data_IF_475658830826
#
_entry.id   IF_475658830826
#
_cell.length_a   1.000
_cell.length_b   1.000
_cell.length_c   1.000
_cell.angle_alpha   90.00
_cell.angle_beta   90.00
_cell.angle_gamma   90.00
#
_symmetry.space_group_name_H-M   'P 1'
#
loop_
_entity.id
_entity.type
_entity.pdbx_description
1 polymer ?
#
# COMPACT_ATOMS: atom_id res chain seq x y z
N UNK A 1 -30.01 -1.94 -1.24
CA UNK A 1 -28.25 -2.39 -1.08
C UNK A 1 -28.67 -2.28 -2.48
N UNK A 2 -27.71 -2.13 -3.69
CA UNK A 2 -28.00 -2.87 -5.82
C UNK A 2 -28.69 -4.37 -5.45
N UNK A 3 -29.74 -4.09 -5.77
CA UNK A 3 -30.26 -5.86 -5.91
C UNK A 3 -29.66 -6.51 -7.79
N UNK A 4 -28.75 -5.77 -8.07
CA UNK A 4 -28.21 -5.98 -9.72
C UNK A 4 -26.99 -5.57 -9.84
N UNK A 5 -25.52 -6.65 -10.07
CA UNK A 5 -24.71 -6.13 -10.69
C UNK A 5 -24.33 -4.93 -11.42
N UNK A 6 -24.07 -4.06 -11.41
CA UNK A 6 -23.74 -3.29 -12.67
C UNK A 6 -22.81 -3.74 -13.72
N UNK A 7 -23.49 -3.06 -14.80
CA UNK A 7 -22.24 -3.72 -15.96
C UNK A 7 -20.83 -3.74 -16.28
N UNK A 8 -20.75 -4.83 -16.82
CA UNK A 8 -19.29 -5.01 -17.51
C UNK A 8 -18.47 -3.24 -17.37
N UNK A 9 -18.95 -2.86 -18.22
CA UNK A 9 -17.72 -1.45 -18.35
C UNK A 9 -17.73 -0.28 -17.10
N UNK A 10 -18.75 -0.55 -15.69
CA UNK A 10 -18.58 -0.36 -14.56
C UNK A 10 -17.62 -0.82 -13.98
N UNK A 11 -17.50 -2.15 -13.54
CA UNK A 11 -16.77 -3.38 -13.10
C UNK A 11 -15.35 -3.21 -13.57
N UNK A 12 -15.27 -3.10 -14.49
CA UNK A 12 -13.96 -2.67 -14.97
C UNK A 12 -13.30 -1.42 -15.32
N UNK A 13 -14.15 -0.43 -15.13
CA UNK A 13 -13.85 1.10 -14.32
C UNK A 13 -13.29 0.84 -13.40
N UNK A 14 -14.22 0.57 -12.13
CA UNK A 14 -13.29 0.40 -10.64
C UNK A 14 -12.51 -0.62 -10.55
N UNK A 15 -12.53 -1.70 -11.30
CA UNK A 15 -11.16 -2.10 -10.89
C UNK A 15 -9.95 -1.46 -11.56
N UNK A 16 -10.41 -0.58 -12.31
CA UNK A 16 -9.21 0.04 -13.27
C UNK A 16 -8.49 0.85 -12.17
N UNK A 17 -9.05 1.20 -11.50
CA UNK A 17 -8.50 2.19 -10.61
C UNK A 17 -7.38 1.57 -9.40
N UNK A 18 -7.96 0.23 -9.03
CA UNK A 18 -6.87 0.03 -8.42
C UNK A 18 -5.61 -0.68 -9.42
N UNK A 19 -5.66 -0.97 -10.65
CA UNK A 19 -4.50 -0.50 -11.79
C UNK A 19 -3.62 0.41 -11.10
N UNK A 20 -4.10 1.48 -11.27
CA UNK A 20 -3.84 2.91 -11.34
C UNK A 20 -3.20 3.23 -9.94
N UNK A 21 -3.78 2.70 -8.70
CA UNK A 21 -3.40 3.02 -7.80
C UNK A 21 -2.28 2.04 -6.56
N UNK A 22 -2.36 1.29 -7.03
CA UNK A 22 -1.72 -0.04 -6.86
C UNK A 22 0.40 -0.08 -6.96
N UNK A 23 0.26 0.32 -7.68
CA UNK A 23 2.14 1.03 -8.22
C UNK A 23 2.36 1.84 -7.46
N UNK A 24 1.86 2.62 -6.62
CA UNK A 24 2.23 3.42 -5.46
C UNK A 24 2.87 2.57 -4.40
N UNK A 25 1.64 1.82 -4.13
CA UNK A 25 2.79 0.70 -2.38
C UNK A 25 3.58 -0.23 -3.33
N UNK A 26 4.19 -0.73 -4.77
CA UNK A 26 4.84 -1.38 -5.37
C UNK A 26 6.30 -0.54 -5.34
N UNK A 27 6.32 0.47 -5.72
CA UNK A 27 7.08 1.32 -6.36
C UNK A 27 7.68 2.49 -4.97
N UNK A 28 6.31 3.17 -4.17
CA UNK A 28 6.82 4.27 -4.01
C UNK A 28 7.01 3.82 -2.29
N UNK A 29 6.35 2.59 -1.56
CA UNK A 29 5.95 2.31 -0.16
C UNK A 29 7.08 1.25 -0.18
N UNK A 30 7.51 0.06 -1.20
CA UNK A 30 7.93 -0.94 -0.88
C UNK A 30 9.46 -1.17 -1.57
N UNK A 31 9.59 -0.32 -2.63
CA UNK A 31 10.99 -0.91 -3.52
C UNK A 31 11.63 -0.10 -3.69
N UNK A 32 11.47 1.08 -5.05
CA UNK A 32 12.61 1.86 -5.32
C UNK A 32 12.23 3.20 -4.78
N UNK A 33 11.27 3.94 -3.85
CA UNK A 33 11.70 5.04 -2.95
C UNK A 33 12.03 4.67 -2.05
N UNK A 34 11.89 3.82 -1.04
CA UNK A 34 12.80 3.76 0.34
C UNK A 34 14.58 3.08 -0.25
N UNK A 35 14.68 2.36 -1.23
CA UNK A 35 15.92 2.44 -1.90
C UNK A 35 16.83 3.88 -2.06
N UNK A 36 15.81 4.53 -3.06
CA UNK A 36 16.56 5.67 -3.56
C UNK A 36 16.34 7.11 -2.23
N UNK A 37 15.83 6.80 -1.34
CA UNK A 37 15.80 7.80 -0.15
C UNK A 37 16.88 7.21 0.81
N UNK A 38 17.53 5.77 1.23
CA UNK A 38 18.95 5.57 1.39
C UNK A 38 20.18 6.01 0.59
N UNK A 39 20.12 6.02 -0.18
CA UNK A 39 21.22 5.63 -1.24
C UNK A 39 21.48 7.56 -1.35
N UNK A 40 20.21 8.58 -1.29
CA UNK A 40 20.53 9.48 -1.20
C UNK A 40 21.01 10.35 0.05
N UNK A 41 20.40 9.66 1.42
CA UNK A 41 20.53 10.13 2.51
C UNK A 41 21.83 9.46 2.90
N UNK A 42 22.48 8.57 2.02
CA UNK A 42 23.68 8.13 2.93
C UNK A 42 24.78 9.12 2.96
N UNK A 43 25.89 8.39 3.11
CA UNK A 43 27.30 8.62 3.17
C UNK A 43 28.57 8.57 2.25
N UNK A 44 27.49 7.27 1.76
CA UNK A 44 27.96 6.67 0.38
C UNK A 44 29.69 5.73 0.70
N UNK A 45 29.81 5.38 2.23
CA UNK A 45 30.53 4.76 2.61
C UNK A 45 29.36 3.08 3.02
N UNK A 46 29.93 2.01 2.23
CA UNK A 46 28.99 0.54 2.32
C UNK A 46 29.45 -0.11 3.94
N UNK A 47 30.07 0.22 4.89
CA UNK A 47 30.78 0.38 6.41
C UNK A 47 29.88 1.26 7.36
N UNK A 48 29.32 2.18 6.90
CA UNK A 48 28.43 3.20 7.77
C UNK A 48 27.35 2.08 8.04
N UNK A 49 27.17 1.75 9.78
CA UNK A 49 26.07 0.83 9.92
C UNK A 49 24.53 1.87 10.05
N UNK A 50 24.55 2.95 10.17
CA UNK A 50 23.70 3.61 10.42
C UNK A 50 23.95 5.48 9.73
N UNK A 51 22.74 5.42 8.50
CA UNK A 51 23.68 6.91 8.07
C UNK A 51 23.02 8.07 8.67
N UNK A 52 23.11 8.99 9.08
CA UNK A 52 22.23 9.78 10.14
C UNK A 52 21.99 11.40 8.84
N UNK A 53 20.77 11.48 9.08
CA UNK A 53 20.47 12.89 7.97
C UNK A 53 19.79 14.56 9.41
N UNK A 54 20.17 14.99 9.02
CA UNK A 54 20.21 17.13 9.62
C UNK A 54 18.71 16.86 9.12
N UNK A 55 17.94 16.98 10.08
CA UNK A 55 16.05 17.84 9.91
C UNK A 55 16.13 18.56 11.03
N UNK A 56 15.64 19.60 10.41
CA UNK A 56 15.48 20.99 11.36
C UNK A 56 16.64 21.24 12.99
N UNK A 57 17.66 20.96 12.10
CA UNK A 57 18.75 21.17 13.40
C UNK A 57 18.93 19.94 14.20
N UNK A 58 18.50 18.93 13.82
CA UNK A 58 18.14 17.61 14.68
C UNK A 58 18.83 16.27 13.90
N UNK A 59 19.39 15.57 14.26
CA UNK A 59 20.31 14.00 13.59
C UNK A 59 19.61 13.38 13.97
N UNK A 60 18.90 12.44 12.90
CA UNK A 60 18.31 11.23 13.09
C UNK A 60 18.94 10.28 11.95
N UNK A 61 18.51 8.83 12.51
CA UNK A 61 18.82 7.90 11.71
C UNK A 61 18.24 7.85 10.31
N UNK A 62 18.48 7.81 8.85
CA UNK A 62 17.67 8.17 7.84
C UNK A 62 16.17 7.28 8.20
N UNK A 63 16.69 5.80 7.88
CA UNK A 63 15.79 4.46 7.84
C UNK A 63 14.57 4.64 8.88
N UNK A 64 14.93 5.33 10.10
CA UNK A 64 14.13 5.67 11.51
C UNK A 64 13.26 7.11 10.72
N UNK A 65 14.20 8.07 10.30
CA UNK A 65 13.36 9.06 9.68
C UNK A 65 11.82 9.04 8.81
N UNK A 66 12.91 7.75 7.84
CA UNK A 66 11.40 7.31 6.63
C UNK A 66 10.10 6.84 7.53
N UNK A 67 10.63 5.71 8.60
CA UNK A 67 9.39 5.22 9.20
C UNK A 67 8.48 6.14 9.99
N UNK A 68 9.72 7.02 10.45
CA UNK A 68 8.62 8.15 11.87
C UNK A 68 7.73 8.84 10.56
N UNK A 69 8.38 9.42 9.57
CA UNK A 69 7.46 9.92 8.36
C UNK A 69 5.89 9.33 7.69
N UNK A 70 6.48 7.85 7.69
CA UNK A 70 5.18 6.74 7.15
C UNK A 70 3.86 6.80 8.56
N UNK A 71 4.75 6.60 9.59
CA UNK A 71 4.19 6.69 11.06
C UNK A 71 3.44 7.98 10.95
N UNK A 72 3.74 9.23 10.77
CA UNK A 72 3.12 10.44 10.94
C UNK A 72 1.90 10.53 9.96
N UNK A 73 1.99 9.95 8.50
CA UNK A 73 1.28 10.37 7.55
C UNK A 73 0.00 8.80 8.00
N UNK A 74 0.45 7.55 8.77
CA UNK A 74 -0.78 6.80 9.08
C UNK A 74 -1.59 7.31 9.92
N UNK A 75 -0.98 8.35 10.76
CA UNK A 75 -1.57 8.96 12.36
C UNK A 75 -2.58 9.60 12.06
N UNK A 76 -2.53 10.54 10.98
CA UNK A 76 -3.37 11.84 9.84
C UNK A 76 -4.41 10.78 8.88
N UNK A 77 -4.53 9.39 8.63
CA UNK A 77 -4.89 8.81 8.05
C UNK A 77 -5.92 7.90 8.76
N UNK A 78 -5.50 7.72 10.30
CA UNK A 78 -6.35 6.60 11.31
C UNK A 78 -7.24 8.06 11.87
N UNK A 79 -7.05 9.56 12.29
CA UNK A 79 -7.58 10.53 12.35
C UNK A 79 -8.80 11.13 11.50
N UNK A 80 -8.12 10.90 10.07
CA UNK A 80 -9.48 11.01 8.97
C UNK A 80 -10.11 10.52 8.56
N UNK A 81 -10.38 8.87 8.93
CA UNK A 81 -10.93 8.30 7.73
C UNK A 81 -12.00 7.77 8.67
N UNK A 82 -12.61 7.65 9.45
CA UNK A 82 -13.38 7.84 10.61
C UNK A 82 -14.23 8.88 9.70
N UNK A 83 -14.05 10.26 9.36
CA UNK A 83 -15.04 11.18 8.96
C UNK A 83 -14.92 11.01 7.49
N UNK A 84 -13.80 10.31 6.56
CA UNK A 84 -13.96 10.12 5.13
C UNK A 84 -15.10 8.99 5.11
N UNK A 85 -14.45 8.06 6.07
CA UNK A 85 -15.93 7.21 6.08
C UNK A 85 -17.42 7.44 5.70
N UNK A 86 -17.70 8.38 6.80
CA UNK A 86 -18.71 9.12 7.42
C UNK A 86 -19.19 9.50 5.82
N UNK A 87 -18.55 10.14 5.48
CA UNK A 87 -18.79 10.92 4.58
C UNK A 87 -19.01 10.23 3.15
N UNK A 88 -18.58 9.12 3.18
CA UNK A 88 -18.37 8.53 2.29
C UNK A 88 -19.84 7.47 2.07
N UNK A 89 -20.21 7.33 3.61
CA UNK A 89 -21.67 7.11 3.50
C UNK A 89 -22.46 7.42 3.59
N UNK A 90 -22.39 8.65 3.59
CA UNK A 90 -24.13 9.43 3.52
C UNK A 90 -24.08 10.90 2.83
N UNK A 91 -22.60 11.38 2.45
CA UNK A 91 -22.90 12.42 1.12
C UNK A 91 -22.50 11.36 -0.32
N UNK A 92 -23.85 11.95 -1.39
CA UNK A 92 -23.53 11.98 -2.97
C UNK A 92 -22.69 12.09 -3.16
N UNK A 93 -21.21 12.40 -2.62
CA UNK A 93 -20.48 12.52 -3.52
C UNK A 93 -18.83 12.03 -3.26
N UNK A 94 -18.95 10.98 -3.48
CA UNK A 94 -17.89 9.79 -3.18
C UNK A 94 -16.73 10.22 -4.26
N UNK A 95 -17.85 10.31 -5.30
CA UNK A 95 -16.35 10.33 -6.78
C UNK A 95 -15.80 11.85 -6.34
N UNK A 96 -16.37 12.84 -5.94
CA UNK A 96 -15.60 14.07 -5.94
C UNK A 96 -14.23 13.77 -5.11
N UNK A 97 -14.88 13.07 -3.82
CA UNK A 97 -13.80 13.09 -3.20
C UNK A 97 -12.59 11.69 -3.55
N UNK A 98 -12.87 11.06 -4.12
CA UNK A 98 -11.65 9.90 -4.73
C UNK A 98 -11.26 10.68 -5.83
N UNK A 99 -11.49 11.84 -6.61
CA UNK A 99 -10.82 12.35 -7.51
C UNK A 99 -9.76 13.25 -6.62
N UNK A 100 -10.10 13.68 -5.91
CA UNK A 100 -9.26 14.75 -5.39
C UNK A 100 -8.15 14.32 -4.71
N UNK A 101 -8.52 12.98 -3.72
CA UNK A 101 -7.25 12.03 -3.21
C UNK A 101 -6.46 11.15 -4.11
N UNK A 102 -7.18 10.74 -5.17
CA UNK A 102 -6.27 10.54 -6.17
C UNK A 102 -5.41 11.38 -7.22
N UNK A 103 -6.19 12.75 -6.97
CA UNK A 103 -5.28 13.95 -7.57
C UNK A 103 -3.77 14.24 -6.53
N UNK A 104 -4.41 14.42 -5.49
CA UNK A 104 -3.47 14.65 -4.05
C UNK A 104 -2.34 13.55 -4.48
N UNK A 105 -2.70 12.34 -4.25
CA UNK A 105 -0.91 11.38 -4.24
C UNK A 105 -0.71 11.15 -5.32
N UNK A 106 -1.06 11.63 -6.21
CA UNK A 106 -0.70 11.36 -8.11
C UNK A 106 0.31 12.63 -7.68
N UNK A 107 -0.23 13.34 -7.83
CA UNK A 107 0.75 14.83 -8.04
C UNK A 107 2.00 14.77 -6.93
N UNK A 108 1.51 14.39 -5.29
CA UNK A 108 3.04 14.10 -4.79
C UNK A 108 3.85 13.30 -4.89
N UNK A 109 3.14 11.75 -5.82
CA UNK A 109 4.24 11.07 -6.31
C UNK A 109 4.86 11.67 -7.35
N UNK A 110 4.30 12.49 -8.45
CA UNK A 110 5.24 13.01 -9.15
C UNK A 110 5.89 14.14 -9.32
N UNK A 111 5.83 14.74 -7.69
CA UNK A 111 6.35 15.86 -7.24
C UNK A 111 7.77 15.33 -6.72
N UNK A 112 7.62 14.07 -6.08
CA UNK A 112 9.06 13.60 -5.74
C UNK A 112 10.07 13.20 -6.83
N UNK A 113 9.90 13.49 -8.34
CA UNK A 113 10.95 13.95 -9.49
C UNK A 113 11.79 14.84 -8.92
N UNK A 114 11.36 15.82 -8.34
CA UNK A 114 12.65 16.69 -8.04
C UNK A 114 13.16 16.62 -6.58
N UNK A 115 12.96 15.45 -6.15
CA UNK A 115 13.53 14.56 -4.69
C UNK A 115 14.72 14.75 -5.12
N UNK A 116 15.73 15.19 -3.85
CA UNK A 116 17.31 15.06 -4.25
C UNK A 116 17.71 15.08 -2.54
N UNK A 117 19.28 15.14 -2.75
CA UNK A 117 19.89 15.15 -1.47
C UNK A 117 19.60 16.36 -0.57
N UNK A 118 19.49 17.91 -1.40
CA UNK A 118 19.18 18.90 -1.12
C UNK A 118 17.98 19.77 -0.21
N UNK A 119 16.83 18.29 -0.50
CA UNK A 119 15.71 19.01 -0.11
C UNK A 119 15.19 17.92 0.49
N UNK A 120 15.90 16.91 1.26
CA UNK A 120 14.91 15.95 2.47
C UNK A 120 14.03 16.59 2.84
N UNK A 121 13.23 17.25 3.54
CA UNK A 121 11.73 17.78 4.31
C UNK A 121 10.80 17.58 2.78
N UNK A 122 11.38 18.21 1.73
CA UNK A 122 9.96 17.95 0.17
C UNK A 122 10.33 16.46 0.15
N UNK A 123 11.07 15.59 0.03
CA UNK A 123 10.56 14.43 -0.28
C UNK A 123 9.81 13.76 0.52
N UNK A 124 10.31 13.73 1.87
CA UNK A 124 9.37 13.36 3.28
C UNK A 124 8.37 13.98 3.38
N UNK A 125 7.88 15.16 3.13
CA UNK A 125 6.83 15.63 2.83
C UNK A 125 5.35 15.38 1.08
N UNK A 126 6.41 14.84 0.52
CA UNK A 126 5.82 14.67 -0.58
C UNK A 126 5.31 13.03 -0.37
N UNK A 127 5.93 11.97 0.39
CA UNK A 127 5.98 10.26 0.84
C UNK A 127 4.39 10.68 2.02
N UNK A 128 4.61 11.78 2.97
CA UNK A 128 3.33 11.94 3.85
C UNK A 128 2.10 12.21 2.87
N UNK A 129 1.96 13.05 1.90
CA UNK A 129 1.19 13.28 1.28
C UNK A 129 0.27 12.18 0.46
N UNK A 130 1.24 11.89 -0.44
CA UNK A 130 1.38 10.87 -1.12
C UNK A 130 0.69 9.01 -0.48
N UNK A 131 0.83 8.96 0.63
CA UNK A 131 0.54 7.94 1.47
C UNK A 131 -0.78 8.49 2.10
N UNK A 132 -1.15 9.66 2.53
CA UNK A 132 -2.53 10.35 2.58
C UNK A 132 -3.54 10.00 1.80
N UNK A 133 -3.04 10.68 0.78
CA UNK A 133 -3.72 10.44 -1.22
C UNK A 133 -4.65 8.94 -1.11
N UNK A 134 -3.50 7.88 -0.93
CA UNK A 134 -3.40 6.22 -1.12
C UNK A 134 -4.61 6.17 -0.36
N UNK A 135 -4.37 6.15 0.67
CA UNK A 135 -5.50 5.08 1.93
C UNK A 135 -6.87 6.31 1.93
N UNK A 136 -6.38 7.59 1.98
CA UNK A 136 -7.95 8.26 2.08
C UNK A 136 -8.41 7.42 0.61
N UNK A 137 -8.07 7.69 -0.32
CA UNK A 137 -8.53 6.80 -1.22
C UNK A 137 -9.31 6.00 -2.24
N UNK A 138 -8.63 4.97 -1.36
CA UNK A 138 -9.01 3.74 -1.08
C UNK A 138 -10.88 3.50 -0.25
N UNK A 139 -10.39 4.75 0.77
CA UNK A 139 -11.95 4.45 1.33
C UNK A 139 -12.73 4.77 0.51
N UNK A 140 -13.00 5.60 -0.14
CA UNK A 140 -14.23 5.95 -1.10
C UNK A 140 -14.19 4.95 -2.47
N UNK A 141 -13.13 4.65 -2.57
CA UNK A 141 -12.96 3.50 -3.44
C UNK A 141 -13.78 2.13 -3.00
N UNK A 142 -13.39 1.47 -2.25
CA UNK A 142 -13.98 0.46 -1.38
C UNK A 142 -15.33 0.56 -1.19
N UNK A 143 -16.36 2.16 -1.02
CA UNK A 143 -17.66 2.08 -0.42
C UNK A 143 -18.08 2.71 -1.56
N UNK A 144 -17.81 2.19 -2.98
CA UNK A 144 -18.10 1.79 -4.34
C UNK A 144 -18.91 0.37 -4.63
N UNK A 145 -18.18 -0.45 -3.74
CA UNK A 145 -18.37 -2.16 -4.10
C UNK A 145 -19.82 -2.25 -3.89
N UNK A 146 -20.15 -2.34 -2.73
CA UNK A 146 -21.67 -2.34 -2.25
C UNK A 146 -22.75 -1.63 -3.29
N UNK A 147 -22.43 -0.79 -3.60
CA UNK A 147 -23.20 -0.06 -4.67
C UNK A 147 -22.80 -0.52 -6.69
N UNK A 148 -22.14 -1.00 -6.96
CA UNK A 148 -21.93 -1.55 -7.89
C UNK A 148 -21.88 -3.25 -8.19
N UNK A 149 -21.67 -3.72 -6.89
CA UNK A 149 -21.82 -5.33 -6.98
C UNK A 149 -23.48 -6.04 -5.98
N UNK A 150 -23.95 -6.55 -6.32
CA UNK A 150 -24.95 -7.78 -5.86
C UNK A 150 -23.96 -8.29 -4.61
N UNK A 151 -24.58 -8.48 -3.81
CA UNK A 151 -24.03 -9.57 -2.48
C UNK A 151 -22.94 -10.90 -2.48
N UNK A 152 -23.95 -11.28 -3.48
CA UNK A 152 -23.41 -12.18 -3.89
C UNK A 152 -22.10 -12.07 -5.29
N UNK A 153 -22.24 -11.37 -5.56
CA UNK A 153 -20.88 -11.09 -6.22
C UNK A 153 -19.88 -10.28 -6.17
N UNK A 154 -19.61 -9.43 -4.98
CA UNK A 154 -18.96 -8.80 -4.36
C UNK A 154 -17.22 -9.59 -4.34
N UNK A 155 -17.56 -10.53 -3.36
CA UNK A 155 -16.30 -11.40 -3.59
C UNK A 155 -15.64 -11.55 -4.80
N UNK A 156 -16.12 -11.88 -5.84
CA UNK A 156 -15.76 -11.89 -7.20
C UNK A 156 -15.47 -10.62 -7.82
N UNK A 157 -16.33 -9.69 -7.46
CA UNK A 157 -15.92 -7.94 -8.02
C UNK A 157 -14.75 -7.69 -7.45
N UNK A 158 -14.70 -7.96 -5.99
CA UNK A 158 -13.34 -7.31 -5.32
C UNK A 158 -11.96 -8.12 -5.65
N UNK A 159 -12.29 -9.62 -5.77
CA UNK A 159 -11.15 -10.02 -6.18
C UNK A 159 -10.39 -9.84 -7.66
N UNK A 160 -11.54 -9.45 -8.99
CA UNK A 160 -11.15 -9.03 -9.77
C UNK A 160 -10.42 -7.69 -9.99
N UNK A 161 -10.65 -6.67 -9.26
CA UNK A 161 -10.12 -5.16 -8.26
C UNK A 161 -8.67 -5.76 -7.85
N UNK A 162 -8.61 -6.04 -7.12
CA UNK A 162 -7.39 -6.91 -6.51
C UNK A 162 -6.52 -7.31 -7.54
N UNK A 163 -6.72 -8.56 -8.45
CA UNK A 163 -6.06 -9.64 -9.49
C UNK A 163 -4.97 -8.20 -10.16
N UNK A 164 -6.42 -7.10 -10.94
CA UNK A 164 -5.99 -6.15 -12.07
C UNK A 164 -5.21 -5.30 -11.33
N UNK A 165 -5.26 -4.67 -10.04
CA UNK A 165 -4.34 -3.65 -8.96
C UNK A 165 -2.76 -4.63 -9.13
N UNK A 166 -3.03 -5.42 -8.81
CA UNK A 166 -1.69 -6.58 -8.56
C UNK A 166 -1.08 -6.67 -9.89
N UNK A 167 -1.74 -7.11 -11.38
CA UNK A 167 -1.35 -7.12 -12.61
C UNK A 167 -0.56 -5.38 -12.93
N UNK A 168 -0.90 -4.51 -12.88
CA UNK A 168 -0.79 -3.23 -13.55
C UNK A 168 0.19 -2.79 -12.32
N UNK A 169 0.23 -2.70 -11.07
CA UNK A 169 1.74 -2.43 -10.37
C UNK A 169 2.54 -3.40 -10.94
N UNK A 170 2.63 -4.24 -10.99
CA UNK A 170 3.73 -5.38 -11.17
C UNK A 170 4.34 -4.96 -12.65
N UNK A 171 3.43 -4.53 -14.07
CA UNK A 171 3.86 -4.27 -15.02
C UNK A 171 4.53 -2.70 -15.25
N UNK A 172 4.38 -1.49 -13.94
CA UNK A 172 4.51 -0.16 -13.86
C UNK A 172 5.78 -0.52 -13.44
N UNK A 173 5.96 -1.07 -12.48
CA UNK A 173 6.80 -1.41 -11.95
C UNK A 173 8.31 -2.35 -12.34
N UNK A 174 8.03 -3.21 -13.56
CA UNK A 174 8.83 -3.93 -14.11
C UNK A 174 9.16 -2.99 -14.98
N UNK A 175 8.56 -1.77 -15.55
CA UNK A 175 8.78 -0.30 -16.68
C UNK A 175 9.91 0.57 -15.99
N UNK A 176 9.52 0.47 -14.57
CA UNK A 176 10.36 1.25 -13.88
C UNK A 176 11.85 0.85 -13.56
N UNK A 177 12.24 -0.46 -12.94
CA UNK A 177 13.24 -1.21 -13.44
C UNK A 177 13.94 -1.05 -14.77
N UNK A 178 13.69 -1.39 -15.76
CA UNK A 178 14.18 -0.84 -17.11
C UNK A 178 14.84 0.04 -16.85
N UNK A 179 14.43 1.03 -16.34
CA UNK A 179 15.53 2.47 -16.16
C UNK A 179 16.33 2.14 -15.07
N UNK A 180 15.84 1.85 -14.00
CA UNK A 180 16.83 1.49 -12.84
C UNK A 180 17.51 0.35 -13.35
N UNK A 181 17.85 -0.47 -13.63
CA UNK A 181 19.02 -1.54 -14.19
C UNK A 181 19.40 -1.16 -15.13
N UNK A 182 19.40 -0.75 -16.50
CA UNK A 182 20.21 0.12 -17.12
C UNK A 182 19.79 1.52 -17.77
N UNK A 183 20.36 2.03 -16.93
CA UNK A 183 20.36 3.71 -16.51
C UNK A 183 21.34 4.36 -17.73
N UNK A 184 22.13 3.25 -18.05
CA UNK A 184 23.55 3.91 -19.22
C UNK A 184 22.88 4.17 -21.00
N UNK A 185 21.63 3.13 -20.77
CA UNK A 185 21.09 2.41 -22.12
C UNK A 185 20.33 4.28 -22.48
N UNK A 186 19.71 4.76 -21.38
CA UNK A 186 19.27 5.96 -22.19
C UNK A 186 19.58 7.54 -21.42
N UNK A 187 21.48 7.06 -21.19
CA UNK A 187 22.17 8.29 -20.99
C UNK A 187 22.06 9.23 -19.40
N UNK A 188 21.08 8.15 -18.73
CA UNK A 188 20.82 8.89 -16.95
C UNK A 188 21.36 8.09 -15.98
N UNK A 189 21.60 8.66 -14.74
CA UNK A 189 22.15 8.51 -13.58
C UNK A 189 20.57 7.37 -12.89
N UNK A 190 21.23 6.51 -12.02
CA UNK A 190 20.35 5.39 -11.56
C UNK A 190 19.58 6.35 -10.52
N UNK A 191 19.98 7.71 -9.74
CA UNK A 191 19.05 9.23 -9.37
C UNK A 191 18.20 9.38 -10.30
N UNK A 192 18.29 9.64 -11.76
CA UNK A 192 17.38 10.32 -12.18
C UNK A 192 15.93 9.03 -12.61
N UNK A 193 16.89 8.03 -13.14
CA UNK A 193 16.16 6.63 -12.88
C UNK A 193 14.91 6.66 -12.42
N UNK A 194 15.23 6.68 -11.34
CA UNK A 194 14.18 6.38 -9.40
C UNK A 194 13.70 7.39 -9.41
N UNK A 195 13.89 8.90 -10.04
CA UNK A 195 12.90 10.28 -10.06
C UNK A 195 11.86 10.23 -11.28
N UNK A 196 12.25 9.54 -12.45
CA UNK A 196 11.43 9.11 -13.55
C UNK A 196 10.30 8.18 -13.01
N UNK A 197 10.91 7.12 -12.22
CA UNK A 197 9.86 6.11 -11.89
C UNK A 197 8.75 6.71 -10.96
N UNK A 198 9.07 7.39 -10.20
CA UNK A 198 8.10 8.30 -9.34
C UNK A 198 7.09 9.21 -10.34
N UNK A 199 8.15 10.00 -11.40
CA UNK A 199 6.79 10.75 -11.77
C UNK A 199 5.94 9.81 -12.81
N UNK A 200 6.62 8.52 -13.08
CA UNK A 200 5.89 7.38 -13.84
C UNK A 200 4.54 6.99 -12.96
N UNK A 201 4.59 6.49 -12.37
CA UNK A 201 3.95 6.30 -10.72
C UNK A 201 2.74 7.22 -10.98
N UNK A 202 3.19 8.11 -10.61
CA UNK A 202 2.30 9.56 -10.23
C UNK A 202 1.15 9.78 -11.97
N UNK A 203 1.53 9.83 -12.74
CA UNK A 203 1.25 9.93 -14.17
C UNK A 203 -0.09 8.50 -14.69
N UNK A 204 0.76 7.64 -14.32
CA UNK A 204 -0.15 5.85 -14.07
C UNK A 204 -1.38 6.14 -13.22
N UNK A 205 -1.27 6.35 -11.98
CA UNK A 205 -2.08 6.41 -11.14
C UNK A 205 -2.73 7.23 -11.25
N UNK A 206 -2.72 8.91 -11.84
CA UNK A 206 -3.80 9.85 -12.45
C UNK A 206 -4.10 9.46 -13.51
N UNK A 207 -3.65 8.78 -14.39
CA UNK A 207 -4.36 8.96 -15.78
C UNK A 207 -5.34 7.15 -15.95
N UNK A 208 -4.84 6.29 -15.51
CA UNK A 208 -6.00 5.69 -14.46
C UNK A 208 -6.98 5.76 -13.77
N UNK A 209 -6.82 6.43 -13.34
CA UNK A 209 -7.85 7.22 -11.96
C UNK A 209 -8.68 7.85 -12.32
N UNK A 210 -9.01 8.74 -13.52
CA UNK A 210 -9.38 9.50 -14.47
C UNK A 210 -10.08 8.75 -15.09
N UNK A 211 -9.75 7.17 -15.74
CA UNK A 211 -9.93 6.84 -16.49
C UNK A 211 -11.43 6.21 -16.15
N UNK A 212 -11.03 5.54 -14.48
CA UNK A 212 -12.17 4.75 -13.83
C UNK A 212 -13.14 5.63 -13.32
N UNK A 213 -12.50 7.11 -12.79
CA UNK A 213 -13.93 8.00 -12.46
C UNK A 213 -14.83 8.05 -13.31
N UNK A 214 -14.07 8.29 -15.12
CA UNK A 214 -15.33 8.67 -16.04
C UNK A 214 -16.35 7.71 -15.84
N UNK A 215 -16.18 6.30 -15.14
CA UNK A 215 -16.94 5.00 -15.66
C UNK A 215 -17.15 4.59 -14.71
N UNK A 216 -17.45 5.15 -13.25
CA UNK A 216 -17.91 5.07 -11.90
C UNK A 216 -19.41 5.82 -11.81
N UNK A 217 -20.35 5.29 -11.52
CA UNK A 217 -21.53 5.97 -11.60
C UNK A 217 -21.73 7.39 -10.64
N UNK A 218 -22.41 8.16 -10.46
CA UNK A 218 -22.41 9.41 -10.10
C UNK A 218 -23.01 8.88 -8.12
N UNK A 219 -22.50 9.01 -7.36
CA UNK A 219 -23.06 8.66 -6.28
C UNK A 219 -23.49 9.25 -5.82
N UNK A 220 -24.60 7.83 -5.02
CA UNK A 220 -26.24 8.37 -4.41
C UNK A 220 -26.57 8.73 -3.28
N UNK A 221 -27.01 9.87 -2.73
CA UNK A 221 -26.86 9.74 -0.93
C UNK A 221 -27.66 8.86 -0.36
N UNK A 222 -26.84 8.07 0.55
CA UNK A 222 -27.93 6.91 1.35
C UNK A 222 -28.72 7.71 2.50
N UNK A 223 -29.91 8.24 1.72
CA UNK A 223 -30.94 8.78 3.05
C UNK A 223 -31.24 10.19 2.38
N UNK A 224 -32.69 10.53 2.56
CA UNK A 224 -32.64 11.66 2.25
C UNK A 224 -32.15 12.97 3.16
N UNK A 225 -31.53 14.13 2.52
CA UNK A 225 -31.15 15.38 3.23
C UNK A 225 -31.57 15.78 4.20
N UNK A 226 -30.82 15.50 5.23
CA UNK A 226 -30.52 15.40 6.39
C UNK A 226 -29.27 16.64 7.15
N UNK A 227 -29.00 17.82 6.18
CA UNK A 227 -28.54 18.77 7.17
C UNK A 227 -27.02 18.64 7.69
N UNK A 228 -25.91 19.00 6.56
CA UNK A 228 -24.58 18.90 5.98
C UNK A 228 -23.70 19.32 8.03
N UNK A 229 -24.65 20.04 8.67
CA UNK A 229 -24.00 19.82 10.35
C UNK A 229 -23.63 19.24 10.95
N UNK A 230 -24.68 17.88 10.84
CA UNK A 230 -23.96 16.45 11.51
C UNK A 230 -23.04 15.65 11.16
N UNK A 231 -22.48 16.00 10.03
CA UNK A 231 -21.94 14.57 9.02
C UNK A 231 -20.60 14.66 9.50
N UNK A 232 -19.66 15.65 10.49
CA UNK A 232 -18.44 15.47 10.81
C UNK A 232 -18.31 14.92 12.62
N UNK A 233 -19.33 15.03 13.12
CA UNK A 233 -20.01 14.45 14.28
C UNK A 233 -20.36 13.05 14.12
N UNK A 234 -20.68 13.03 12.76
CA UNK A 234 -21.61 11.83 12.79
C UNK A 234 -20.53 10.72 12.73
N UNK A 235 -19.31 10.74 12.03
CA UNK A 235 -18.21 9.85 11.97
C UNK A 235 -18.30 8.93 13.00
N UNK A 236 -17.35 10.26 14.22
CA UNK A 236 -17.17 9.38 15.46
C UNK A 236 -18.59 9.20 16.45
N UNK A 237 -19.32 9.50 16.29
CA UNK A 237 -20.42 9.03 16.99
C UNK A 237 -20.78 7.35 16.44
N UNK A 238 -21.33 7.22 14.98
CA UNK A 238 -21.41 5.88 14.45
C UNK A 238 -20.08 5.48 15.09
N UNK A 239 -19.10 5.12 15.04
CA UNK A 239 -17.68 4.65 15.61
C UNK A 239 -17.88 4.45 17.29
N UNK A 240 -18.21 5.16 17.55
CA UNK A 240 -18.69 4.96 19.65
C UNK A 240 -20.16 4.06 19.74
N UNK A 241 -20.98 4.47 18.52
CA UNK A 241 -22.27 3.23 19.28
C UNK A 241 -21.90 1.88 18.55
N UNK A 242 -21.11 1.41 17.18
CA UNK A 242 -20.24 0.36 17.07
C UNK A 242 -19.09 -0.09 18.13
N UNK A 243 -18.41 0.78 18.87
CA UNK A 243 -17.74 0.30 19.70
C UNK A 243 -18.38 -0.05 21.00
N UNK A 244 -19.85 0.40 21.11
CA UNK A 244 -21.36 0.16 22.27
C UNK A 244 -21.69 -1.34 21.63
N UNK A 245 -21.70 -1.49 20.97
CA UNK A 245 -22.11 -2.64 20.44
C UNK A 245 -21.24 -3.63 20.30
N UNK A 246 -19.54 -3.54 20.27
CA UNK A 246 -18.87 -4.81 20.33
C UNK A 246 -18.77 -5.20 21.72
N UNK A 247 -18.84 -4.53 22.65
CA UNK A 247 -18.67 -4.21 23.98
C UNK A 247 -19.96 -6.04 24.35
N UNK A 248 -20.86 -5.79 23.49
CA UNK A 248 -22.09 -7.07 23.57
C UNK A 248 -21.53 -8.39 22.34
N UNK A 249 -20.45 -7.92 21.78
CA UNK A 249 -20.02 -9.43 20.58
C UNK A 249 -18.38 -9.81 21.55
N UNK A 250 -18.24 -10.73 22.87
CA UNK A 250 -16.98 -10.93 22.50
C UNK A 250 -16.26 -11.80 22.37
N UNK A 251 -16.73 -11.99 21.76
CA UNK A 251 -16.28 -12.87 20.38
C UNK A 251 -15.57 -11.92 19.35
N UNK A 252 -16.00 -10.95 18.58
CA UNK A 252 -15.83 -10.56 17.61
C UNK A 252 -14.58 -9.33 17.88
N UNK A 253 -14.98 -8.68 19.35
CA UNK A 253 -14.14 -8.12 19.91
C UNK A 253 -12.43 -8.45 20.23
N UNK A 254 -12.48 -9.81 20.26
CA UNK A 254 -11.08 -10.75 20.58
C UNK A 254 -10.73 -10.44 18.99
N UNK A 255 -11.19 -11.56 18.39
CA UNK A 255 -10.91 -11.25 16.60
C UNK A 255 -10.68 -10.10 16.13
N UNK A 256 -10.94 -8.73 16.52
CA UNK A 256 -10.47 -7.54 16.19
C UNK A 256 -9.21 -6.91 17.03
N UNK A 257 -8.76 -7.28 18.05
CA UNK A 257 -7.69 -7.13 18.98
C UNK A 257 -6.33 -8.21 18.22
N UNK A 258 -7.09 -9.18 17.92
CA UNK A 258 -6.09 -10.00 17.49
C UNK A 258 -5.67 -9.78 16.21
N UNK A 259 -6.24 -9.82 15.43
CA UNK A 259 -6.50 -8.87 13.73
C UNK A 259 -5.55 -7.85 13.86
N UNK A 260 -6.03 -6.72 14.87
CA UNK A 260 -4.68 -5.44 14.78
C UNK A 260 -3.32 -6.14 15.00
N UNK A 261 -2.97 -7.01 15.98
CA UNK A 261 -1.93 -7.11 16.26
C UNK A 261 -0.61 -8.23 14.67
N UNK A 262 -1.17 -9.13 14.38
CA UNK A 262 -1.09 -9.86 13.41
C UNK A 262 -1.14 -9.01 12.34
N UNK A 263 -2.03 -7.97 11.51
CA UNK A 263 -2.23 -7.03 10.66
C UNK A 263 -0.64 -6.23 11.26
N UNK A 264 -0.83 -5.27 12.15
CA UNK A 264 0.54 -5.23 12.49
C UNK A 264 1.99 -5.12 12.35
N UNK A 265 1.95 -6.65 12.64
CA UNK A 265 3.02 -7.18 12.58
C UNK A 265 3.46 -7.81 11.14
N UNK A 266 2.96 -8.23 10.27
CA UNK A 266 2.66 -8.19 8.79
C UNK A 266 3.12 -6.98 8.18
N UNK A 267 2.60 -5.96 8.21
CA UNK A 267 2.84 -5.06 7.96
C UNK A 267 4.26 -4.08 7.30
N UNK A 268 4.18 -4.36 8.66
CA UNK A 268 5.85 -4.01 9.53
C UNK A 268 7.17 -4.66 8.35
N UNK A 269 6.94 -6.15 8.47
CA UNK A 269 7.99 -6.38 7.75
C UNK A 269 7.57 -6.36 6.07
N UNK A 270 6.41 -6.06 5.52
CA UNK A 270 6.11 -5.83 4.14
C UNK A 270 6.56 -4.14 4.01
N UNK A 271 6.86 -3.47 4.84
CA UNK A 271 7.05 -1.79 5.07
C UNK A 271 8.78 -2.27 4.99
N UNK A 272 9.62 -3.14 5.94
CA UNK A 272 10.75 -2.64 6.43
C UNK A 272 11.87 -3.86 5.98
N UNK A 273 11.25 -4.53 5.08
CA UNK A 273 12.21 -5.61 4.74
C UNK A 273 12.85 -5.23 3.57
N UNK A 274 12.68 -4.47 2.84
CA UNK A 274 13.75 -4.02 2.04
C UNK A 274 15.09 -2.89 2.91
N UNK A 275 14.51 -2.12 3.45
CA UNK A 275 15.37 -2.11 4.34
C UNK A 275 16.38 -2.90 4.93
N UNK A 276 15.64 -3.31 6.00
CA UNK A 276 16.60 -4.53 6.76
C UNK A 276 17.63 -4.74 5.74
N UNK A 277 17.16 -5.91 4.69
CA UNK A 277 18.07 -6.43 4.01
C UNK A 277 18.71 -5.87 3.26
N UNK A 278 18.99 -4.14 3.27
CA UNK A 278 20.48 -3.47 2.59
C UNK A 278 21.07 -3.31 4.12
N UNK A 279 20.43 -2.57 4.85
CA UNK A 279 20.69 -2.00 6.19
C UNK A 279 21.72 -2.81 6.64
N UNK A 280 20.96 -3.60 7.44
CA UNK A 280 20.73 -5.07 8.22
C UNK A 280 22.00 -6.18 7.60
N UNK A 281 21.65 -6.89 6.63
CA UNK A 281 21.78 -7.51 5.88
C UNK A 281 23.07 -7.16 5.48
N UNK A 282 23.13 -6.59 4.42
CA UNK A 282 24.15 -6.00 3.46
C UNK A 282 24.23 -6.27 2.37
N UNK A 283 22.41 -7.01 1.98
CA UNK A 283 22.45 -7.39 0.25
C UNK A 283 22.34 -6.29 -0.47
N UNK A 284 23.36 -6.76 -1.80
CA UNK A 284 23.48 -5.42 -2.54
C UNK A 284 21.94 -4.92 -2.73
N UNK A 285 21.70 -4.37 -3.78
CA UNK A 285 20.40 -3.47 -4.31
C UNK A 285 19.86 -4.45 -5.48
N UNK A 286 20.75 -4.88 -6.39
CA UNK A 286 19.82 -5.57 -7.70
C UNK A 286 19.80 -7.05 -6.72
N UNK A 287 20.45 -7.27 -5.42
CA UNK A 287 19.60 -8.50 -5.06
C UNK A 287 18.31 -8.03 -4.55
N UNK A 288 18.21 -7.29 -3.95
CA UNK A 288 16.85 -6.68 -3.20
C UNK A 288 15.77 -6.92 -4.27
N UNK A 289 16.11 -6.21 -5.26
CA UNK A 289 14.97 -6.27 -6.73
C UNK A 289 14.95 -7.38 -7.17
N UNK A 290 15.87 -8.29 -7.29
CA UNK A 290 15.57 -9.51 -7.23
C UNK A 290 14.60 -10.67 -7.03
N UNK A 291 15.15 -10.23 -5.42
CA UNK A 291 14.45 -11.12 -4.60
C UNK A 291 12.36 -10.54 -4.53
N UNK A 292 12.51 -9.10 -5.04
CA UNK A 292 11.25 -8.58 -4.82
C UNK A 292 10.25 -9.32 -5.79
N UNK A 293 11.01 -9.15 -7.11
CA UNK A 293 10.30 -10.05 -8.13
C UNK A 293 10.12 -10.92 -8.12
N UNK A 294 10.97 -11.98 -7.28
CA UNK A 294 10.73 -13.42 -6.66
C UNK A 294 9.43 -13.84 -5.92
N UNK A 295 9.57 -12.98 -4.78
CA UNK A 295 7.97 -12.44 -4.03
C UNK A 295 7.09 -12.46 -4.74
N UNK A 296 6.70 -11.52 -5.72
CA UNK A 296 5.70 -11.46 -6.72
C UNK A 296 5.43 -12.18 -7.55
N UNK A 297 5.96 -13.23 -8.23
CA UNK A 297 6.01 -14.56 -8.90
C UNK A 297 5.61 -15.72 -8.15
N UNK A 298 5.96 -15.88 -6.89
CA UNK A 298 5.85 -16.81 -5.87
C UNK A 298 4.31 -16.56 -5.33
N UNK A 299 3.98 -15.31 -4.64
CA UNK A 299 2.70 -14.65 -4.28
C UNK A 299 1.51 -15.57 -5.06
N UNK A 300 1.41 -15.93 -6.65
CA UNK A 300 0.48 -16.14 -7.32
C UNK A 300 0.36 -17.88 -6.93
N UNK A 301 1.11 -18.67 -6.80
CA UNK A 301 1.05 -20.03 -6.39
C UNK A 301 0.45 -20.14 -4.81
N UNK A 302 1.02 -19.16 -4.22
CA UNK A 302 1.08 -19.12 -2.64
C UNK A 302 -0.65 -18.51 -2.30
N UNK A 303 -0.97 -17.66 -3.11
CA UNK A 303 -2.52 -17.47 -3.09
C UNK A 303 -3.46 -18.08 -3.63
N UNK A 304 -3.18 -19.48 -4.73
CA UNK A 304 -4.29 -20.65 -5.02
C UNK A 304 -3.79 -21.38 -3.83
N UNK A 305 -2.83 -21.75 -3.31
CA UNK A 305 -2.52 -22.96 -2.13
C UNK A 305 -3.08 -22.40 -0.94
N UNK A 306 -3.14 -21.12 -0.60
CA UNK A 306 -4.08 -20.70 0.92
C UNK A 306 -5.38 -20.78 0.53
N UNK A 307 -5.99 -20.04 -0.83
CA UNK A 307 -7.35 -20.56 -1.14
C UNK A 307 -7.83 -22.03 -1.33
N UNK A 308 -6.88 -23.02 -1.39
CA UNK A 308 -7.39 -24.11 -1.62
C UNK A 308 -7.39 -25.03 -0.20
N UNK A 309 -6.44 -24.05 0.24
CA UNK A 309 -6.14 -25.15 2.22
C UNK A 309 -7.40 -24.40 2.80
N UNK A 310 -7.69 -23.41 2.70
CA UNK A 310 -9.34 -22.62 3.53
C UNK A 310 -10.72 -23.03 2.78
N UNK A 311 -10.62 -23.61 1.28
CA UNK A 311 -11.63 -24.03 0.86
C UNK A 311 -11.83 -25.66 1.69
N UNK A 312 -10.70 -26.50 1.88
CA UNK A 312 -10.41 -28.11 2.30
C UNK A 312 -10.65 -28.04 3.47
N UNK A 313 -10.36 -26.81 4.81
CA UNK A 313 -10.18 -27.02 6.21
C UNK A 313 -11.20 -25.72 6.61
N UNK A 314 -10.98 -24.83 6.80
CA UNK A 314 -11.55 -23.72 7.46
C UNK A 314 -10.61 -22.24 7.22
N UNK A 315 -11.80 -21.21 6.97
CA UNK A 315 -11.07 -20.28 6.89
C UNK A 315 -10.03 -19.30 7.95
N UNK A 316 -10.71 -19.93 9.05
CA UNK A 316 -9.77 -19.48 10.80
C UNK A 316 -8.57 -20.48 10.45
N UNK A 317 -8.49 -22.25 10.52
CA UNK A 317 -7.97 -22.54 10.05
C UNK A 317 -6.33 -22.21 9.39
N UNK A 318 -6.55 -22.13 8.19
CA UNK A 318 -5.84 -21.82 6.98
C UNK A 318 -5.39 -20.07 7.48
N UNK A 319 -5.93 -19.31 8.12
CA UNK A 319 -5.47 -18.05 8.90
C UNK A 319 -4.11 -18.61 10.07
N UNK A 320 -4.67 -19.65 10.87
CA UNK A 320 -3.92 -19.92 11.78
C UNK A 320 -2.38 -20.46 11.40
N UNK A 321 -2.32 -20.93 9.88
CA UNK A 321 -1.51 -22.08 9.93
C UNK A 321 -0.37 -20.80 9.18
N UNK A 322 -1.14 -19.97 8.30
CA UNK A 322 -0.33 -18.70 7.08
C UNK A 322 0.36 -17.96 9.06
N UNK A 323 -0.26 -17.37 9.88
CA UNK A 323 0.15 -16.79 11.30
C UNK A 323 1.30 -17.52 11.99
N UNK A 324 1.64 -19.09 12.37
CA UNK A 324 2.42 -19.63 12.64
C UNK A 324 3.41 -19.29 11.09
N UNK A 325 3.02 -19.60 10.16
CA UNK A 325 4.10 -19.76 9.43
C UNK A 325 5.06 -18.18 9.46
N UNK A 326 4.49 -17.22 9.56
CA UNK A 326 4.52 -15.85 9.87
C UNK A 326 5.85 -15.67 10.64
N UNK A 327 5.23 -16.09 12.00
CA UNK A 327 5.99 -16.07 13.06
C UNK A 327 7.63 -17.08 12.92
N UNK A 328 7.68 -18.33 11.98
CA UNK A 328 8.36 -19.14 12.00
C UNK A 328 10.21 -18.32 10.46
N UNK A 329 9.11 -17.57 9.43
CA UNK A 329 9.60 -16.80 9.23
C UNK A 329 10.44 -15.56 9.53
N UNK A 330 9.71 -14.78 10.34
CA UNK A 330 10.45 -13.50 11.14
C UNK A 330 11.77 -14.19 12.14
N UNK A 331 11.53 -15.12 12.50
CA UNK A 331 12.59 -15.71 13.24
C UNK A 331 13.51 -16.40 11.96
N UNK A 332 13.02 -16.95 11.08
CA UNK A 332 14.16 -17.39 10.17
C UNK A 332 14.99 -16.21 9.61
N UNK A 333 14.11 -14.81 8.73
CA UNK A 333 14.72 -13.94 8.68
C UNK A 333 16.11 -13.05 10.12
N UNK A 334 15.82 -12.95 11.41
CA UNK A 334 16.29 -12.43 12.00
C UNK A 334 17.90 -13.57 12.43
N UNK A 335 17.74 -14.79 11.64
CA UNK A 335 18.93 -15.69 11.91
C UNK A 335 19.78 -15.53 10.57
N UNK A 336 19.07 -14.30 9.79
CA UNK A 336 20.09 -14.82 8.62
C UNK A 336 21.31 -14.28 8.56
N UNK A 337 22.27 -14.69 8.10
CA UNK A 337 23.90 -14.24 8.09
C UNK A 337 23.74 -12.83 7.03
N UNK A 338 25.21 -11.91 7.56
CA UNK A 338 25.08 -10.87 6.67
C UNK A 338 25.98 -11.73 5.46
N UNK A 339 25.42 -10.54 4.42
CA UNK A 339 26.08 -10.79 3.17
C UNK A 339 25.34 -12.24 2.25
N UNK A 340 24.41 -12.78 2.87
CA UNK A 340 23.76 -14.35 2.81
C UNK A 340 22.74 -13.92 1.79
N UNK A 341 23.21 -13.80 0.73
CA UNK A 341 22.11 -13.69 -0.85
C UNK A 341 21.66 -14.68 -0.67
N UNK A 342 22.21 -16.10 -0.70
CA UNK A 342 21.10 -17.11 -1.26
C UNK A 342 20.00 -17.64 0.22
N UNK A 343 20.36 -17.35 1.27
CA UNK A 343 19.40 -17.73 2.23
C UNK A 343 18.68 -16.24 2.40
N UNK A 344 18.72 -15.14 1.85
CA UNK A 344 17.83 -14.37 1.52
C UNK A 344 16.67 -14.62 0.05
N UNK A 345 17.31 -14.62 -1.00
CA UNK A 345 16.36 -15.40 -1.85
C UNK A 345 15.44 -16.14 -1.29
N UNK A 346 16.27 -17.62 -0.53
CA UNK A 346 15.25 -18.75 0.05
C UNK A 346 13.98 -18.08 0.91
N UNK A 347 14.53 -17.14 1.38
CA UNK A 347 13.71 -16.57 2.61
C UNK A 347 12.55 -15.97 1.70
N UNK A 348 12.75 -14.73 0.50
CA UNK A 348 12.39 -14.72 -0.27
C UNK A 348 11.31 -15.22 -1.08
N UNK A 349 11.38 -16.49 -1.60
CA UNK A 349 10.45 -17.47 -1.80
C UNK A 349 9.48 -17.63 -1.02
N UNK A 350 9.67 -18.01 0.81
CA UNK A 350 8.96 -18.52 1.51
C UNK A 350 8.22 -17.15 1.69
N UNK A 351 8.32 -16.76 2.11
CA UNK A 351 7.80 -15.18 1.96
C UNK A 351 6.61 -15.03 1.09
N UNK A 352 7.34 -14.47 -0.16
CA UNK A 352 6.28 -14.59 -1.24
C UNK A 352 5.20 -15.63 -0.86
N UNK A 353 5.39 -16.80 -1.02
CA UNK A 353 4.54 -17.97 -0.98
C UNK A 353 3.05 -17.76 -0.05
N UNK A 354 3.73 -17.07 1.56
CA UNK A 354 2.90 -17.27 2.38
C UNK A 354 1.86 -15.70 2.49
N UNK A 355 2.54 -14.22 1.76
CA UNK A 355 2.21 -13.82 1.28
C UNK A 355 0.96 -13.71 0.24
N UNK A 356 1.06 -14.26 -1.19
CA UNK A 356 -0.07 -14.57 -1.50
C UNK A 356 -1.20 -15.63 -0.74
#
# INVERSE_FOLDING_TARGET
MSTQTASKKVINGWAMYDWGNSAYNLVITSTIFPAYYEAVTGDGNDQTLNDTVVLFGREFVNTSLYNYSLSVAFIIVALISPILSSIADYKGNKKQFLFFFCTLGSIACSAMYFYDKTNLAFGLACLIIACIGFWSSLVFYNSFLPEIAASEDRDKVSAKGFAMGYTGSMILQVICFVFVLSPDSFGITIGKASQISFLLVGVWWWGFGQFALKRLPKSVPAGGSKSSKKILAGGYKELNKVWQQLKALPVLRRFLFSFFFYNMGVQTVMLVATLYGKSELNIPTMNLIIAILIIQLIAIPGAFTIAWLSKKTSNFTALMITIVLWIILCIIGYLLPRDGINEFYGLAVLVGFIMG
#
